data_IF_129640178223
#
_entry.id   IF_129640178223
#
_cell.length_a   1.000
_cell.length_b   1.000
_cell.length_c   1.000
_cell.angle_alpha   90.00
_cell.angle_beta   90.00
_cell.angle_gamma   90.00
#
_symmetry.space_group_name_H-M   'P 1'
#
loop_
_entity.id
_entity.type
_entity.pdbx_description
1 polymer ?
#
# COMPACT_ATOMS: atom_id res chain seq x y z
N UNK A 1 -39.13 16.29 -8.75
CA UNK A 1 -38.34 16.46 -9.46
C UNK A 1 -37.18 17.36 -9.83
N UNK A 2 -35.75 16.65 -9.13
CA UNK A 2 -34.50 17.51 -9.17
C UNK A 2 -33.29 16.78 -9.44
N UNK A 3 -33.07 16.42 -10.92
CA UNK A 3 -31.74 15.59 -11.39
C UNK A 3 -31.71 16.09 -12.66
N UNK A 4 -30.74 17.31 -12.20
CA UNK A 4 -30.01 18.29 -13.60
C UNK A 4 -28.47 17.01 -13.40
N UNK A 5 -28.97 16.58 -14.42
CA UNK A 5 -27.47 15.79 -15.27
C UNK A 5 -26.85 16.78 -15.72
N UNK A 6 -25.62 16.96 -14.74
CA UNK A 6 -24.18 17.59 -15.14
C UNK A 6 -23.79 16.95 -16.04
N UNK A 7 -24.22 17.50 -17.68
CA UNK A 7 -23.47 17.00 -18.85
C UNK A 7 -22.34 17.84 -18.64
N UNK A 8 -20.91 17.34 -17.91
CA UNK A 8 -19.42 17.61 -17.76
C UNK A 8 -19.30 17.79 -19.57
N UNK A 9 -19.38 18.54 -20.58
CA UNK A 9 -19.00 18.93 -22.24
C UNK A 9 -17.42 19.04 -22.05
N UNK A 10 -16.78 17.92 -22.09
CA UNK A 10 -15.57 17.08 -22.24
C UNK A 10 -14.81 17.59 -23.70
N UNK A 11 -13.89 18.43 -24.24
CA UNK A 11 -13.37 18.56 -25.42
C UNK A 11 -13.58 16.94 -26.44
N UNK A 12 -13.91 17.20 -27.59
CA UNK A 12 -13.42 15.89 -28.36
C UNK A 12 -13.00 15.47 -28.30
N UNK A 13 -10.87 16.51 -28.00
CA UNK A 13 -10.08 15.18 -28.19
C UNK A 13 -9.88 14.46 -26.94
N UNK A 14 -10.26 14.79 -25.83
CA UNK A 14 -10.24 14.14 -24.48
C UNK A 14 -11.18 13.02 -24.51
N UNK A 15 -12.51 13.03 -25.82
CA UNK A 15 -13.58 11.69 -25.88
C UNK A 15 -12.79 11.21 -26.72
N UNK A 16 -11.83 11.25 -27.62
CA UNK A 16 -11.20 10.65 -28.37
C UNK A 16 -10.10 9.63 -27.81
N UNK A 17 -9.15 10.01 -27.16
CA UNK A 17 -8.58 9.80 -26.55
C UNK A 17 -9.44 8.56 -25.38
N UNK A 18 -10.23 9.02 -24.91
CA UNK A 18 -11.28 8.21 -23.80
C UNK A 18 -11.32 6.66 -24.72
N UNK A 19 -12.15 7.30 -26.09
CA UNK A 19 -12.71 5.72 -26.93
C UNK A 19 -11.31 5.01 -27.19
N UNK A 20 -9.77 5.44 -27.09
CA UNK A 20 -8.93 4.62 -27.51
C UNK A 20 -8.73 4.00 -26.26
N UNK A 21 -8.57 4.33 -25.20
CA UNK A 21 -7.86 3.99 -24.08
C UNK A 21 -9.20 2.66 -23.99
N UNK A 22 -10.51 2.95 -24.28
CA UNK A 22 -11.58 1.66 -23.74
C UNK A 22 -10.96 0.29 -24.57
N UNK A 23 -11.14 1.04 -25.92
CA UNK A 23 -10.79 0.13 -27.02
C UNK A 23 -9.17 -0.38 -27.02
N UNK A 24 -8.33 -0.15 -26.48
CA UNK A 24 -7.53 -0.60 -25.75
C UNK A 24 -7.12 -1.66 -24.45
N UNK A 25 -7.86 -1.52 -23.71
CA UNK A 25 -8.08 -2.22 -22.43
C UNK A 25 -9.07 -3.60 -22.70
N UNK A 26 -9.93 -2.98 -23.43
CA UNK A 26 -10.82 -4.29 -24.32
C UNK A 26 -10.27 -5.14 -25.01
N UNK A 27 -9.45 -4.28 -25.72
CA UNK A 27 -8.54 -5.81 -26.40
C UNK A 27 -7.52 -6.07 -25.85
N UNK A 28 -6.88 -5.96 -24.62
CA UNK A 28 -5.94 -6.66 -24.15
C UNK A 28 -6.56 -7.35 -22.87
N UNK A 29 -7.87 -7.06 -22.71
CA UNK A 29 -8.49 -7.63 -21.48
C UNK A 29 -9.68 -7.97 -21.65
N UNK A 30 -9.71 -9.42 -22.59
CA UNK A 30 -11.13 -9.91 -23.38
C UNK A 30 -11.29 -10.82 -22.57
N UNK A 31 -11.79 -10.97 -21.43
CA UNK A 31 -12.45 -11.88 -20.73
C UNK A 31 -13.70 -12.70 -21.58
N UNK A 32 -12.97 -14.10 -21.03
CA UNK A 32 -14.05 -15.19 -21.71
C UNK A 32 -15.30 -14.78 -21.45
N UNK A 33 -16.36 -14.95 -23.09
CA UNK A 33 -17.56 -14.71 -23.35
C UNK A 33 -18.28 -15.66 -22.37
N UNK A 34 -18.49 -15.89 -21.25
CA UNK A 34 -19.30 -17.01 -20.17
C UNK A 34 -19.87 -15.35 -19.67
N UNK A 35 -21.33 -15.85 -19.50
CA UNK A 35 -22.13 -14.90 -18.39
C UNK A 35 -22.31 -14.89 -17.28
N UNK A 36 -20.66 -14.43 -16.75
CA UNK A 36 -19.89 -14.67 -15.47
C UNK A 36 -19.11 -13.57 -14.86
N UNK A 37 -19.63 -12.07 -15.64
CA UNK A 37 -18.84 -10.74 -15.43
C UNK A 37 -19.97 -10.22 -14.53
N UNK A 38 -19.24 -9.42 -13.61
CA UNK A 38 -20.21 -8.44 -13.01
C UNK A 38 -20.71 -7.02 -13.66
N UNK A 39 -22.08 -6.48 -13.70
CA UNK A 39 -22.23 -5.80 -14.44
C UNK A 39 -22.17 -4.17 -14.17
N UNK A 40 -21.85 -3.69 -15.14
CA UNK A 40 -21.34 -1.96 -14.74
C UNK A 40 -21.97 -1.02 -13.47
N UNK A 41 -21.01 -0.81 -12.66
CA UNK A 41 -21.76 -0.17 -11.39
C UNK A 41 -21.80 -0.71 -10.37
N UNK A 42 -21.58 -2.19 -10.46
CA UNK A 42 -21.71 -3.33 -9.43
C UNK A 42 -21.21 -2.95 -8.04
N UNK A 43 -19.62 -2.15 -8.86
CA UNK A 43 -18.85 -2.00 -7.14
C UNK A 43 -19.23 -0.46 -6.84
N UNK A 44 -20.59 0.23 -7.04
CA UNK A 44 -20.99 1.66 -6.46
C UNK A 44 -21.98 1.05 -5.79
N UNK A 45 -22.48 0.21 -6.39
CA UNK A 45 -24.29 -0.31 -5.92
C UNK A 45 -24.02 -0.76 -4.13
N UNK A 46 -25.10 -0.57 -3.57
CA UNK A 46 -25.43 -0.76 -2.12
C UNK A 46 -24.65 -1.83 -1.41
N UNK A 47 -24.45 -2.66 -2.22
CA UNK A 47 -23.56 -4.28 -1.54
C UNK A 47 -22.56 -3.54 -1.36
N UNK A 48 -22.01 -3.30 -2.77
CA UNK A 48 -20.23 -3.23 -2.94
C UNK A 48 -20.05 -2.05 -1.92
N UNK A 49 -20.37 -0.67 -1.96
CA UNK A 49 -20.48 0.40 -0.62
C UNK A 49 -20.28 -0.18 0.71
N UNK A 50 -21.46 -1.04 0.63
CA UNK A 50 -21.39 -1.61 2.30
C UNK A 50 -20.24 -2.42 2.50
N UNK A 51 -19.32 -3.16 1.54
CA UNK A 51 -18.69 -4.32 1.69
C UNK A 51 -17.99 -3.25 1.76
N UNK A 52 -17.38 -1.93 1.01
CA UNK A 52 -16.10 -1.32 0.82
C UNK A 52 -16.22 -0.55 2.72
N UNK A 53 -17.00 -0.11 2.92
CA UNK A 53 -17.09 0.38 4.11
C UNK A 53 -16.66 -0.48 5.32
N UNK A 54 -17.38 -1.83 5.25
CA UNK A 54 -16.72 -2.84 6.02
C UNK A 54 -15.42 -3.20 6.03
N UNK A 55 -14.73 -3.10 5.03
CA UNK A 55 -13.65 -3.18 4.70
C UNK A 55 -12.46 -2.05 5.18
N UNK A 56 -12.88 -0.96 5.31
CA UNK A 56 -11.94 0.51 5.42
C UNK A 56 -12.40 0.66 7.61
N UNK A 57 -13.52 -0.36 7.86
CA UNK A 57 -13.59 -0.11 9.10
C UNK A 57 -12.36 -0.99 9.34
N UNK A 58 -12.52 -2.11 9.32
CA UNK A 58 -11.66 -3.77 9.69
C UNK A 58 -10.05 -3.15 9.23
N UNK A 59 -9.65 -2.00 8.16
CA UNK A 59 -8.41 -1.67 8.08
C UNK A 59 -8.17 -0.77 8.97
N UNK A 60 -8.69 0.35 9.43
CA UNK A 60 -8.63 0.87 10.50
C UNK A 60 -8.58 0.42 11.96
N UNK A 61 -9.86 -0.40 11.95
CA UNK A 61 -9.30 -1.13 13.29
C UNK A 61 -8.37 -1.57 13.39
N UNK A 62 -7.53 -2.82 12.54
CA UNK A 62 -6.11 -3.24 12.32
C UNK A 62 -5.21 -2.46 12.94
N UNK A 63 -4.72 -0.98 12.12
CA UNK A 63 -4.18 0.06 12.73
C UNK A 63 -5.05 0.51 14.26
N UNK A 64 -5.64 0.45 14.63
CA UNK A 64 -5.89 0.94 15.84
C UNK A 64 -5.42 0.07 16.83
N UNK A 65 -5.08 -1.52 16.61
CA UNK A 65 -5.31 -2.53 17.85
C UNK A 65 -3.54 -2.46 17.50
N UNK A 66 -2.98 -2.51 16.22
CA UNK A 66 -1.44 -2.14 15.78
C UNK A 66 -0.71 -1.12 16.77
N UNK A 67 -1.20 0.11 17.05
CA UNK A 67 -1.22 1.15 17.40
C UNK A 67 -1.01 0.91 19.17
N UNK A 68 -2.41 -0.05 19.52
CA UNK A 68 -2.85 0.05 20.85
C UNK A 68 -1.25 -1.84 21.05
N UNK A 69 -0.93 -2.34 20.24
CA UNK A 69 0.19 -3.70 20.96
C UNK A 69 1.38 -2.93 20.77
N UNK A 70 1.68 -1.03 20.17
CA UNK A 70 3.16 -1.09 20.19
C UNK A 70 3.68 -0.99 21.11
N UNK A 71 4.75 -0.92 22.29
CA UNK A 71 5.56 -0.74 23.23
C UNK A 71 5.21 0.58 23.44
N UNK A 72 5.23 1.45 25.04
CA UNK A 72 5.43 2.52 24.57
C UNK A 72 6.54 3.33 24.67
N UNK A 73 7.86 3.08 24.72
CA UNK A 73 8.63 3.22 24.23
C UNK A 73 9.47 3.22 22.73
N UNK A 74 8.38 3.03 22.27
CA UNK A 74 8.64 2.88 20.71
C UNK A 74 7.00 3.32 19.76
N UNK A 75 6.35 3.43 20.56
CA UNK A 75 5.17 4.47 20.18
C UNK A 75 5.43 5.91 19.47
N UNK A 76 5.05 6.12 18.73
CA UNK A 76 5.11 7.33 17.93
C UNK A 76 3.79 8.25 18.58
N UNK A 77 4.24 9.86 18.50
CA UNK A 77 3.76 10.81 19.42
C UNK A 77 1.83 10.95 18.43
N UNK A 78 1.35 10.74 19.23
CA UNK A 78 -0.32 11.31 18.15
C UNK A 78 -0.73 12.09 17.33
N UNK A 79 0.50 12.99 16.87
CA UNK A 79 0.34 14.11 15.82
C UNK A 79 1.38 13.61 14.78
N UNK A 80 2.36 13.03 15.19
CA UNK A 80 2.99 12.28 14.09
C UNK A 80 2.11 11.18 13.45
N UNK A 81 1.74 10.22 14.11
CA UNK A 81 0.51 9.13 14.12
C UNK A 81 -0.45 9.65 12.79
N UNK A 82 -0.89 10.90 13.88
CA UNK A 82 -2.34 11.60 12.72
C UNK A 82 -1.63 11.62 11.07
N UNK A 83 -0.36 12.02 11.43
CA UNK A 83 0.13 12.74 9.46
C UNK A 83 0.44 11.90 8.82
N UNK A 84 1.03 10.85 9.36
CA UNK A 84 1.11 9.40 8.40
C UNK A 84 -0.19 8.83 8.34
N UNK A 85 -0.86 8.69 9.19
CA UNK A 85 -1.76 7.70 9.32
C UNK A 85 -3.12 8.50 7.64
N UNK A 86 -3.04 9.75 7.86
CA UNK A 86 -3.77 10.59 7.35
C UNK A 86 -2.96 10.23 5.83
N UNK A 87 -1.82 10.68 5.75
CA UNK A 87 -1.24 10.51 4.43
C UNK A 87 -1.23 9.18 3.55
N UNK A 88 -1.67 8.00 4.63
CA UNK A 88 -1.84 6.39 4.10
C UNK A 88 -3.51 6.78 3.46
N UNK A 89 -4.06 7.14 4.24
CA UNK A 89 -5.58 6.85 4.18
C UNK A 89 -6.07 7.71 2.56
N UNK A 90 -5.69 9.03 2.33
CA UNK A 90 -5.57 9.80 1.31
C UNK A 90 -5.07 9.04 -0.30
N UNK A 91 -3.54 8.57 0.31
CA UNK A 91 -3.12 7.79 -0.73
C UNK A 91 -3.99 6.26 -1.11
N UNK A 92 -4.49 5.72 -0.23
CA UNK A 92 -5.36 4.59 -0.33
C UNK A 92 -6.89 4.93 -1.29
N UNK A 93 -7.39 6.30 -0.76
CA UNK A 93 -8.37 6.61 -1.45
C UNK A 93 -8.19 6.78 -3.16
N UNK A 94 -7.06 7.49 -3.17
CA UNK A 94 -6.76 8.10 -4.18
C UNK A 94 -7.06 6.41 -5.26
N UNK A 95 -5.92 5.20 -4.91
CA UNK A 95 -5.76 4.06 -5.87
C UNK A 95 -6.94 3.67 -5.85
N UNK A 96 -7.92 3.22 -4.60
CA UNK A 96 -9.03 2.96 -4.98
C UNK A 96 -10.50 3.35 -6.02
N UNK A 97 -10.25 5.17 -5.83
CA UNK A 97 -11.05 5.90 -6.82
C UNK A 97 -10.51 5.27 -8.07
N UNK A 98 -9.43 5.44 -8.22
CA UNK A 98 -8.73 5.19 -9.88
C UNK A 98 -9.36 3.57 -10.11
N UNK A 99 -8.95 2.62 -9.16
CA UNK A 99 -9.40 1.06 -9.55
C UNK A 99 -11.03 1.15 -9.97
N UNK A 100 -11.85 1.75 -9.37
CA UNK A 100 -13.16 1.97 -9.77
C UNK A 100 -12.97 2.32 -11.10
N UNK A 101 -12.56 3.01 -11.36
CA UNK A 101 -12.76 4.00 -12.21
C UNK A 101 -12.23 3.25 -13.93
N UNK A 102 -10.84 2.67 -13.49
CA UNK A 102 -10.31 2.09 -14.65
C UNK A 102 -11.26 0.69 -15.09
N UNK A 103 -11.99 0.12 -13.39
CA UNK A 103 -12.50 -1.02 -13.50
C UNK A 103 -13.74 -0.97 -14.26
N UNK A 104 -14.11 0.02 -14.47
CA UNK A 104 -15.89 0.78 -15.49
C UNK A 104 -15.63 0.79 -17.19
N UNK A 105 -14.14 0.63 -17.28
CA UNK A 105 -13.65 0.64 -18.91
C UNK A 105 -13.96 -0.44 -19.55
N UNK A 106 -14.01 -1.28 -19.20
CA UNK A 106 -14.29 -2.98 -19.74
C UNK A 106 -15.79 -3.70 -19.26
N UNK A 107 -15.74 -4.46 -20.37
CA UNK A 107 -17.22 -4.87 -20.36
C UNK A 107 -17.45 -6.08 -18.97
N UNK A 108 -16.35 -6.56 -17.63
CA UNK A 108 -16.15 -7.15 -16.82
C UNK A 108 -15.07 -5.81 -15.70
N UNK A 109 -15.87 -5.56 -15.20
CA UNK A 109 -15.48 -4.80 -14.38
C UNK A 109 -15.33 -5.61 -13.13
N UNK A 110 -15.59 -6.17 -12.33
CA UNK A 110 -15.02 -6.87 -11.36
C UNK A 110 -13.88 -8.04 -11.29
N UNK A 111 -13.64 -8.34 -12.24
CA UNK A 111 -12.50 -8.91 -12.93
C UNK A 111 -11.02 -7.85 -13.25
N UNK A 112 -11.44 -6.85 -13.88
CA UNK A 112 -10.51 -5.82 -14.21
C UNK A 112 -9.56 -4.72 -12.75
N UNK A 113 -11.05 -5.44 -11.66
CA UNK A 113 -11.13 -4.35 -10.33
C UNK A 113 -9.91 -5.25 -9.55
N UNK A 114 -10.79 -6.84 -9.58
CA UNK A 114 -9.35 -7.77 -9.02
C UNK A 114 -7.73 -7.77 -9.72
N UNK A 115 -7.71 -7.17 -10.67
CA UNK A 115 -5.91 -7.93 -11.46
C UNK A 115 -5.47 -6.23 -11.13
N UNK A 116 -6.30 -5.15 -11.48
CA UNK A 116 -5.68 -3.79 -10.58
C UNK A 116 -5.46 -4.40 -9.16
N UNK A 117 -6.14 -4.62 -8.20
CA UNK A 117 -6.02 -4.88 -6.66
C UNK A 117 -4.76 -5.83 -6.61
N UNK A 118 -4.84 -6.83 -7.07
CA UNK A 118 -4.04 -7.79 -6.72
C UNK A 118 -2.33 -7.38 -7.29
N UNK A 119 -2.02 -6.48 -8.31
CA UNK A 119 -0.97 -6.05 -9.09
C UNK A 119 -0.74 -4.57 -8.05
N UNK A 120 -1.39 -4.02 -7.51
CA UNK A 120 -0.98 -2.91 -6.52
C UNK A 120 -0.63 -3.77 -5.18
N UNK A 121 -1.39 -4.86 -4.84
CA UNK A 121 -1.11 -5.66 -3.61
C UNK A 121 0.50 -6.22 -3.94
N UNK A 122 0.98 -6.69 -5.15
CA UNK A 122 1.81 -7.18 -5.31
C UNK A 122 3.21 -6.50 -5.87
N UNK A 123 3.13 -6.11 -7.11
CA UNK A 123 4.12 -5.58 -7.52
C UNK A 123 4.08 -3.85 -7.63
N UNK A 124 3.09 -3.57 -7.19
CA UNK A 124 2.72 -1.90 -6.31
C UNK A 124 3.46 -1.46 -5.25
N UNK A 125 3.52 -2.94 -4.38
CA UNK A 125 4.07 -2.68 -3.06
C UNK A 125 5.82 -3.17 -3.55
N UNK A 126 5.86 -3.44 -4.03
CA UNK A 126 7.22 -3.25 -4.83
C UNK A 126 7.40 -2.04 -5.30
N UNK A 127 7.52 -1.64 -6.36
CA UNK A 127 7.47 -0.31 -6.54
C UNK A 127 6.86 0.78 -5.32
N UNK A 128 7.03 1.14 -5.17
CA UNK A 128 6.15 1.97 -3.75
C UNK A 128 7.21 2.08 -3.11
N UNK A 129 7.97 0.73 -2.39
CA UNK A 129 8.94 0.19 -1.75
C UNK A 129 10.07 0.97 -2.37
N UNK A 130 10.48 0.91 -3.69
CA UNK A 130 11.78 1.12 -4.12
C UNK A 130 11.63 2.64 -4.42
N UNK A 131 10.31 3.67 -4.96
CA UNK A 131 10.21 4.77 -5.00
C UNK A 131 10.36 5.39 -3.83
N UNK A 132 9.85 5.60 -2.63
CA UNK A 132 10.00 5.77 -1.22
C UNK A 132 11.24 6.07 -1.01
N UNK A 133 12.46 4.49 -0.88
CA UNK A 133 13.86 4.35 -0.71
C UNK A 133 14.68 5.01 -1.93
N UNK A 134 14.42 5.20 -3.32
CA UNK A 134 15.11 6.14 -3.87
C UNK A 134 14.81 7.58 -3.33
N UNK A 135 13.90 8.12 -3.78
CA UNK A 135 13.26 9.38 -3.04
C UNK A 135 13.52 9.84 -1.54
N UNK A 136 13.88 8.90 -0.79
CA UNK A 136 14.43 9.03 0.49
C UNK A 136 15.98 9.02 0.68
N UNK A 137 16.72 8.44 -0.32
CA UNK A 137 18.37 8.80 -0.63
C UNK A 137 18.38 9.71 -1.42
N UNK A 138 17.60 9.98 -2.40
CA UNK A 138 17.69 11.16 -3.03
C UNK A 138 17.69 12.91 -2.23
N UNK A 139 16.51 12.48 -1.20
CA UNK A 139 16.42 13.75 0.03
C UNK A 139 17.50 14.07 0.59
N UNK A 140 17.80 13.01 1.29
CA UNK A 140 19.22 12.89 2.22
C UNK A 140 20.42 13.08 1.50
N UNK A 141 20.46 12.93 0.54
CA UNK A 141 21.64 13.44 -0.18
C UNK A 141 21.75 14.92 -0.37
N UNK A 142 20.32 15.63 -1.20
CA UNK A 142 20.10 16.87 -0.95
C UNK A 142 20.15 17.69 0.27
N UNK A 143 20.17 16.91 1.49
CA UNK A 143 20.05 17.61 2.58
C UNK A 143 18.74 18.46 3.10
N UNK A 144 17.42 17.79 2.45
CA UNK A 144 16.16 18.51 2.17
C UNK A 144 15.26 18.07 3.76
N UNK A 145 15.18 18.65 4.22
CA UNK A 145 14.64 18.31 6.01
C UNK A 145 13.60 18.34 5.67
N UNK A 146 12.72 19.01 5.08
CA UNK A 146 11.41 18.90 4.99
C UNK A 146 10.54 18.10 4.60
N UNK A 147 11.26 17.30 3.71
CA UNK A 147 10.71 15.61 2.78
C UNK A 147 11.24 15.03 3.40
N UNK A 148 12.10 14.43 4.40
CA UNK A 148 12.36 13.48 5.36
C UNK A 148 11.26 12.96 6.28
N UNK A 149 10.94 11.72 5.38
CA UNK A 149 9.91 11.11 5.92
C UNK A 149 9.99 10.58 7.02
N UNK A 150 8.54 11.23 7.73
CA UNK A 150 8.20 10.77 9.46
C UNK A 150 9.22 11.93 10.36
N UNK A 151 10.13 12.60 9.83
CA UNK A 151 10.07 13.90 10.32
C UNK A 151 9.46 14.96 10.22
N UNK A 152 8.58 15.80 11.06
CA UNK A 152 7.66 16.98 10.61
C UNK A 152 8.16 18.24 11.68
N UNK A 153 9.18 18.42 12.05
CA UNK A 153 9.73 19.47 12.88
C UNK A 153 9.50 19.31 14.21
N UNK A 154 9.38 20.04 15.10
CA UNK A 154 9.58 20.35 16.23
C UNK A 154 9.01 21.67 16.72
N UNK A 155 7.87 22.11 16.93
CA UNK A 155 6.77 21.46 16.88
C UNK A 155 6.29 21.11 15.39
N UNK A 156 5.38 19.67 15.36
CA UNK A 156 5.33 19.27 13.55
C UNK A 156 4.12 20.23 13.08
N UNK A 157 5.06 20.44 11.76
CA UNK A 157 4.83 21.53 10.53
C UNK A 157 3.75 21.28 9.46
N UNK A 158 3.12 21.13 9.71
CA UNK A 158 1.84 21.19 8.57
C UNK A 158 2.37 21.55 7.00
N UNK A 159 3.16 22.13 6.85
CA UNK A 159 3.72 22.48 5.49
C UNK A 159 4.80 21.43 5.16
N UNK A 160 5.50 20.15 6.60
CA UNK A 160 6.40 19.21 6.06
C UNK A 160 5.39 18.21 6.25
N UNK A 161 4.34 18.28 6.67
CA UNK A 161 3.17 17.45 6.09
C UNK A 161 3.05 17.57 4.39
N UNK A 162 2.54 18.28 4.21
CA UNK A 162 1.66 18.72 2.73
C UNK A 162 2.90 18.58 1.72
N UNK A 163 4.11 18.72 2.20
CA UNK A 163 5.27 18.33 0.68
C UNK A 163 5.54 17.16 0.84
N UNK A 164 5.80 16.34 1.97
CA UNK A 164 5.98 14.84 2.13
C UNK A 164 4.57 13.88 1.52
N UNK A 165 3.07 14.52 1.74
CA UNK A 165 2.13 13.92 1.48
C UNK A 165 1.52 14.01 -0.51
N UNK A 166 2.13 15.67 -0.70
CA UNK A 166 2.30 15.71 -2.02
C UNK A 166 3.47 14.97 -2.36
N UNK A 167 4.74 14.73 -2.38
CA UNK A 167 5.63 13.42 -2.71
C UNK A 167 5.04 12.04 -2.72
N UNK A 168 4.15 11.78 -2.11
CA UNK A 168 4.04 10.48 -1.60
C UNK A 168 3.04 10.48 -2.56
N UNK A 169 1.94 11.34 -2.98
CA UNK A 169 0.93 11.55 -3.96
C UNK A 169 1.58 10.88 -5.75
N UNK A 170 2.84 11.40 -5.67
CA UNK A 170 3.30 11.58 -6.84
C UNK A 170 3.75 10.09 -7.18
N UNK A 171 4.61 9.72 -5.88
CA UNK A 171 4.88 8.11 -5.93
C UNK A 171 3.74 7.25 -6.12
N UNK A 172 2.54 7.29 -5.58
CA UNK A 172 1.65 6.36 -6.58
C UNK A 172 0.35 6.46 -7.77
N UNK A 173 0.83 7.61 -8.50
CA UNK A 173 0.36 8.34 -9.16
C UNK A 173 1.21 7.90 -10.69
N UNK A 174 3.07 7.77 -10.25
CA UNK A 174 4.02 6.90 -10.62
C UNK A 174 4.02 5.11 -10.65
N UNK A 175 3.49 4.73 -9.91
CA UNK A 175 3.25 3.39 -9.73
C UNK A 175 1.99 2.74 -9.90
N UNK A 176 0.78 3.77 -10.21
CA UNK A 176 -0.26 3.43 -10.51
C UNK A 176 -0.70 3.12 -12.23
N UNK A 177 0.31 4.13 -12.89
CA UNK A 177 0.45 4.35 -14.13
C UNK A 177 1.44 2.94 -14.66
N UNK A 178 2.39 2.71 -14.14
CA UNK A 178 3.26 1.34 -14.16
C UNK A 178 2.19 0.33 -14.22
N UNK A 179 1.76 0.25 -13.36
CA UNK A 179 0.58 -1.13 -12.74
C UNK A 179 -0.26 -0.97 -14.11
N UNK A 180 -1.04 0.01 -14.53
CA UNK A 180 -2.00 0.17 -15.50
C UNK A 180 -1.46 0.11 -16.79
N UNK A 181 -0.17 0.30 -17.60
CA UNK A 181 0.50 -0.20 -18.47
C UNK A 181 0.97 -1.63 -18.17
N UNK A 182 1.41 -2.07 -17.20
CA UNK A 182 1.33 -3.59 -17.08
C UNK A 182 0.24 -4.50 -17.54
N UNK A 183 -0.88 -3.78 -16.98
CA UNK A 183 -2.18 -4.40 -17.72
C UNK A 183 -2.83 -4.57 -18.76
N UNK A 184 -1.76 -3.64 -19.59
CA UNK A 184 -1.78 -3.41 -21.03
C UNK A 184 -1.53 -4.58 -22.25
N UNK A 185 -0.53 -5.77 -20.89
CA UNK A 185 0.20 -6.18 -21.92
C UNK A 185 -1.20 -7.88 -21.74
N UNK A 186 -0.98 -8.42 -23.15
CA UNK A 186 -2.01 -9.19 -23.25
C UNK A 186 -1.23 -10.84 -22.56
N UNK A 187 -1.60 -11.25 -21.49
CA UNK A 187 -1.56 -12.42 -21.08
C UNK A 187 -2.30 -13.21 -19.79
N UNK A 188 -3.03 -11.70 -19.27
CA UNK A 188 -3.59 -11.60 -17.73
C UNK A 188 -5.08 -12.70 -17.60
N UNK A 189 -5.71 -13.11 -18.80
CA UNK A 189 -6.74 -13.90 -19.00
C UNK A 189 -6.84 -14.99 -18.40
N UNK A 190 -5.69 -15.65 -18.87
CA UNK A 190 -5.16 -17.32 -18.14
C UNK A 190 -5.22 -17.16 -16.34
N UNK A 191 -4.17 -16.09 -16.27
CA UNK A 191 -4.50 -16.12 -14.36
C UNK A 191 -5.92 -15.16 -13.89
N UNK A 192 -6.47 -14.75 -14.55
CA UNK A 192 -8.20 -14.32 -14.17
C UNK A 192 -9.04 -15.60 -14.12
N UNK A 193 -8.99 -16.84 -15.27
CA UNK A 193 -9.42 -17.77 -14.92
C UNK A 193 -9.13 -18.79 -14.16
N UNK A 194 -8.13 -18.86 -13.53
CA UNK A 194 -7.38 -19.78 -12.99
C UNK A 194 -8.26 -18.62 -11.15
N UNK A 195 -8.02 -17.85 -11.01
CA UNK A 195 -8.48 -17.11 -9.94
C UNK A 195 -10.43 -17.04 -9.32
N UNK A 196 -10.41 -16.82 -10.52
CA UNK A 196 -12.39 -16.47 -10.78
C UNK A 196 -13.06 -17.98 -11.60
N UNK A 197 -12.51 -18.83 -12.24
CA UNK A 197 -13.55 -19.77 -12.40
C UNK A 197 -14.19 -20.56 -12.02
N UNK A 198 -14.30 -21.33 -10.81
CA UNK A 198 -15.03 -21.46 -9.47
C UNK A 198 -15.92 -20.56 -9.12
N UNK A 199 -15.83 -19.55 -9.14
CA UNK A 199 -16.73 -18.89 -8.31
C UNK A 199 -18.17 -18.23 -8.93
N UNK A 200 -19.68 -18.99 -8.42
CA UNK A 200 -20.62 -18.69 -9.12
C UNK A 200 -21.55 -17.16 -8.98
N UNK A 201 -20.70 -16.62 -7.97
CA UNK A 201 -21.62 -15.44 -6.92
C UNK A 201 -20.51 -14.67 -7.03
N UNK A 202 -20.78 -13.29 -7.70
CA UNK A 202 -19.85 -12.20 -8.17
C UNK A 202 -20.03 -11.56 -6.70
N UNK A 203 -20.59 -11.77 -5.24
CA UNK A 203 -20.53 -11.33 -4.51
C UNK A 203 -19.25 -12.12 -3.24
N UNK A 204 -19.40 -13.17 -3.95
CA UNK A 204 -18.14 -14.05 -3.17
C UNK A 204 -16.63 -13.75 -3.79
N UNK A 205 -16.88 -13.54 -4.99
CA UNK A 205 -15.74 -12.92 -5.68
C UNK A 205 -15.05 -12.02 -5.35
N UNK A 206 -16.16 -10.93 -4.94
CA UNK A 206 -15.81 -9.23 -4.24
C UNK A 206 -15.23 -9.70 -2.93
N UNK A 207 -15.59 -10.48 -2.13
CA UNK A 207 -15.05 -10.81 -1.08
C UNK A 207 -13.57 -11.28 -0.79
N UNK A 208 -13.75 -12.12 -1.49
CA UNK A 208 -12.07 -13.53 -1.75
C UNK A 208 -11.31 -12.39 -2.22
N UNK A 209 -11.37 -11.45 -3.01
CA UNK A 209 -10.50 -10.39 -3.65
C UNK A 209 -10.18 -9.27 -2.81
N UNK A 210 -11.53 -8.62 -2.15
CA UNK A 210 -11.18 -7.27 -1.40
C UNK A 210 -10.79 -7.95 -0.04
N UNK A 211 -10.69 -8.71 0.29
CA UNK A 211 -10.65 -9.02 1.94
C UNK A 211 -9.82 -10.45 2.32
N UNK A 212 -10.39 -11.54 1.64
CA UNK A 212 -9.49 -12.47 1.79
C UNK A 212 -8.22 -12.75 1.43
N UNK A 213 -7.57 -12.50 0.27
CA UNK A 213 -6.59 -12.20 -0.50
C UNK A 213 -5.36 -11.39 0.51
N UNK A 214 -6.08 -10.50 0.61
CA UNK A 214 -4.76 -9.41 0.87
C UNK A 214 -4.69 -9.18 2.06
N UNK A 215 -5.90 -10.37 3.18
CA UNK A 215 -5.58 -10.65 4.69
C UNK A 215 -4.58 -11.32 4.64
N UNK A 216 -4.79 -12.49 4.04
CA UNK A 216 -3.87 -13.90 3.83
C UNK A 216 -2.20 -12.99 3.66
N UNK A 217 -2.47 -12.27 2.04
CA UNK A 217 -1.11 -11.88 2.34
C UNK A 217 -0.12 -10.76 3.29
N UNK A 218 -1.07 -10.09 3.94
CA UNK A 218 -0.62 -9.55 5.27
C UNK A 218 -0.03 -9.78 6.31
N UNK A 219 -0.96 -11.52 6.23
CA UNK A 219 -0.64 -11.69 7.73
C UNK A 219 0.24 -12.74 7.57
N UNK A 220 0.69 -13.44 5.88
CA UNK A 220 2.19 -13.74 5.91
C UNK A 220 3.51 -13.09 5.74
N UNK A 221 3.22 -11.60 5.52
CA UNK A 221 4.21 -10.44 5.48
C UNK A 221 4.67 -10.30 6.90
N UNK A 222 3.22 -10.33 7.68
CA UNK A 222 3.51 -9.86 9.16
C UNK A 222 4.60 -11.02 9.55
N UNK A 223 4.06 -12.06 9.55
CA UNK A 223 5.01 -13.76 9.90
C UNK A 223 6.51 -13.61 9.43
N UNK A 224 6.66 -13.19 8.30
CA UNK A 224 7.79 -13.26 7.37
C UNK A 224 8.96 -12.21 8.32
N UNK A 225 8.10 -11.03 8.32
CA UNK A 225 8.83 -9.88 8.94
C UNK A 225 9.12 -9.79 10.31
N UNK A 226 8.19 -10.48 11.15
CA UNK A 226 8.55 -10.71 12.65
C UNK A 226 9.54 -12.33 12.81
N UNK A 227 9.66 -13.14 11.89
CA UNK A 227 10.38 -14.20 12.30
C UNK A 227 11.53 -13.66 11.81
N UNK A 228 12.36 -12.49 10.88
CA UNK A 228 13.44 -11.92 10.34
C UNK A 228 14.21 -11.17 11.58
N UNK A 229 13.06 -10.47 12.15
CA UNK A 229 12.92 -9.15 12.98
C UNK A 229 13.64 -10.44 14.26
N UNK A 230 13.50 -11.05 15.13
CA UNK A 230 13.39 -12.02 16.18
C UNK A 230 15.09 -12.66 15.60
N UNK A 231 15.22 -12.86 14.77
CA UNK A 231 16.46 -13.43 14.30
C UNK A 231 17.11 -12.60 14.00
N UNK A 232 17.36 -11.18 14.24
CA UNK A 232 17.86 -10.00 14.03
C UNK A 232 18.44 -10.20 15.82
N UNK A 233 17.16 -9.61 16.24
CA UNK A 233 16.74 -9.64 17.92
C UNK A 233 18.11 -10.48 18.43
N UNK A 234 18.25 -11.80 18.28
CA UNK A 234 18.81 -12.86 19.07
C UNK A 234 20.49 -12.65 18.64
N UNK A 235 20.33 -12.37 17.23
CA UNK A 235 21.58 -12.05 16.79
C UNK A 235 22.56 -10.97 17.71
N UNK A 236 21.65 -9.96 17.91
CA UNK A 236 22.02 -8.63 18.19
C UNK A 236 22.47 -8.73 20.00
N UNK A 237 21.50 -9.72 20.71
CA UNK A 237 22.10 -9.44 22.11
C UNK A 237 22.86 -10.83 21.98
N UNK A 238 23.45 -11.98 21.33
CA UNK A 238 24.03 -12.51 21.61
C UNK A 238 25.52 -11.65 20.96
N UNK A 239 25.50 -11.01 20.30
CA UNK A 239 26.92 -10.16 19.83
C UNK A 239 27.30 -8.89 21.03
N UNK A 240 26.30 -8.29 21.62
CA UNK A 240 26.57 -7.75 22.95
C UNK A 240 26.32 -8.77 24.38
N UNK A 241 25.88 -9.81 24.44
CA UNK A 241 26.32 -10.45 25.54
C UNK A 241 27.66 -10.71 25.35
N UNK A 242 28.80 -11.25 24.13
CA UNK A 242 29.54 -11.57 24.02
C UNK A 242 31.07 -10.88 24.43
N UNK A 243 30.56 -9.53 23.24
CA UNK A 243 31.12 -8.30 23.94
C UNK A 243 31.49 -8.10 25.30
N UNK A 244 30.57 -7.91 26.22
CA UNK A 244 30.47 -7.98 27.33
C UNK A 244 31.38 -8.90 28.39
N UNK A 245 31.06 -10.18 27.93
CA UNK A 245 32.12 -11.24 28.31
C UNK A 245 33.48 -11.04 27.83
N UNK A 246 33.74 -10.74 26.80
CA UNK A 246 35.16 -10.44 26.44
C UNK A 246 35.39 -9.37 27.38
N UNK A 247 34.79 -8.04 27.47
CA UNK A 247 35.37 -6.73 28.60
C UNK A 247 35.51 -7.21 29.82
N UNK A 248 34.20 -7.86 30.34
CA UNK A 248 34.64 -8.56 31.67
C UNK A 248 36.04 -9.08 31.88
N UNK A 249 36.14 -10.29 31.25
CA UNK A 249 37.01 -11.16 31.15
C UNK A 249 38.64 -10.07 31.05
N UNK A 250 38.66 -9.69 30.54
CA UNK A 250 39.71 -8.47 30.42
C UNK A 250 40.17 -7.88 31.61
N UNK A 251 38.83 -7.48 31.91
CA UNK A 251 39.08 -6.34 33.42
C UNK A 251 39.40 -6.88 34.31
N UNK A 252 38.96 -8.32 34.69
CA UNK A 252 39.61 -9.69 35.53
C UNK A 252 40.80 -10.14 35.05
N UNK A 253 41.43 -9.55 33.96
CA UNK A 253 42.93 -10.24 33.70
C UNK A 253 44.12 -9.23 33.81
N UNK A 254 43.50 -8.14 34.38
CA UNK A 254 44.52 -6.76 34.06
C UNK A 254 44.15 -6.16 36.41
N UNK A 255 44.41 -7.09 36.72
CA UNK A 255 44.49 -5.90 38.53
C UNK A 255 45.46 -4.93 39.00
N UNK A 256 46.51 -4.89 37.69
CA UNK A 256 47.48 -3.74 38.06
C UNK A 256 47.77 -2.51 37.03
N UNK A 257 46.48 -1.91 37.66
CA UNK A 257 47.17 -0.12 37.46
C UNK A 257 46.79 0.75 38.23
N UNK A 258 46.07 0.27 39.89
CA UNK A 258 46.00 1.31 40.96
C UNK A 258 46.28 0.93 41.97
N UNK A 259 47.91 1.30 42.60
CA UNK A 259 48.78 1.66 43.12
C UNK A 259 49.48 3.10 42.97
N UNK A 260 48.68 4.11 43.37
CA UNK A 260 48.99 5.46 43.09
C UNK A 260 50.38 5.85 44.38
N UNK A 261 51.39 5.92 43.88
CA UNK A 261 52.64 6.33 44.60
C UNK A 261 52.71 8.00 44.86
N UNK A 262 52.60 8.07 46.55
CA UNK A 262 52.87 9.43 47.19
C UNK A 262 54.61 9.26 46.58
#
# INVERSE_FOLDING_TARGET
MISQQCKMTLKPSAMESWRIIQLLVNGSYKGSSTPQGCENGALLDRFGVFIQAVLAAVAFSTLMLKRCSEPEDERRPWRIWFYDTSKQAIGALFIHFTNVFLSDLTEDPCSLYLMHFLLDATLGMLIIWLSVTTVSMIVKKRHITILVFGEYGDPPRASAWLGQCGIYLVIMIVEKTIISLVLLIPGWTKLQEILLNDIPDPRLELILVMLVVPFIVNAIMFWVVDSLIMKKHKRLHKDTSSAVRDDESQVLLNPKSNYIHY
#
